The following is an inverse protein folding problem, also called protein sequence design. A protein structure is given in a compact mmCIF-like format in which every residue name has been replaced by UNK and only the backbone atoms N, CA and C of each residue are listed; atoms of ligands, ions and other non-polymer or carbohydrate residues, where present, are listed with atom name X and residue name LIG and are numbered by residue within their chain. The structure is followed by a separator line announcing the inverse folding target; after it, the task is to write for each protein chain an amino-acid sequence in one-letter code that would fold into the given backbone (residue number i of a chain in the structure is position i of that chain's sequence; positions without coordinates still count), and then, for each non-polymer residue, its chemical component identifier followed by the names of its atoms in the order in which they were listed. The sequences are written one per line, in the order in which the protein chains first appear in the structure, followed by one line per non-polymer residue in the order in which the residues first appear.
data_IF_817967101051
#
_entry.id   IF_817967101051
#
_cell.length_a   1.000
_cell.length_b   1.000
_cell.length_c   1.000
_cell.angle_alpha   90.00
_cell.angle_beta   90.00
_cell.angle_gamma   90.00
#
_symmetry.space_group_name_H-M   'P 1'
#
loop_
_entity.id
_entity.type
_entity.pdbx_description
1 polymer ?
#
# COMPACT_ATOMS: atom_id res chain seq x y z
N UNK A 1 9.65 -10.81 19.19
CA UNK A 1 9.11 -9.27 18.35
C UNK A 1 8.22 -8.47 18.86
N UNK A 2 8.07 -7.79 19.07
CA UNK A 2 6.96 -6.41 19.30
C UNK A 2 6.45 -6.74 17.97
N UNK A 3 5.04 -6.60 18.20
CA UNK A 3 4.48 -5.94 16.93
C UNK A 3 3.47 -5.03 17.06
N UNK A 4 3.52 -3.74 16.41
CA UNK A 4 2.48 -2.73 16.41
C UNK A 4 0.95 -3.14 15.88
N UNK A 5 -0.23 -2.74 16.71
CA UNK A 5 -1.49 -3.42 16.32
C UNK A 5 -1.97 -2.78 14.84
N UNK A 6 -0.89 -1.74 13.82
CA UNK A 6 -1.39 -1.59 12.50
C UNK A 6 -0.87 -2.73 11.60
N UNK A 7 0.47 -3.88 12.48
CA UNK A 7 0.67 -5.23 11.67
C UNK A 7 -0.61 -6.11 11.70
N UNK A 8 -1.28 -5.73 12.58
CA UNK A 8 -2.71 -6.50 12.88
C UNK A 8 -3.60 -6.33 12.08
N UNK A 9 -3.50 -5.29 11.94
CA UNK A 9 -4.98 -4.30 11.48
C UNK A 9 -4.41 -4.15 9.76
N UNK A 10 -2.93 -4.41 9.60
CA UNK A 10 -3.27 -4.60 7.97
C UNK A 10 -3.32 -5.84 7.40
N UNK A 11 -2.58 -6.95 8.17
CA UNK A 11 -2.62 -8.10 7.96
C UNK A 11 -3.91 -8.67 7.56
N UNK A 12 -4.80 -8.06 8.71
CA UNK A 12 -6.30 -8.50 8.57
C UNK A 12 -6.98 -8.30 7.36
N UNK A 13 -6.92 -6.74 6.97
CA UNK A 13 -8.05 -6.25 6.13
C UNK A 13 -6.62 -6.85 4.58
N UNK A 14 -5.74 -7.56 4.44
CA UNK A 14 -5.38 -7.82 3.35
C UNK A 14 -6.02 -9.39 2.92
N UNK A 15 -6.43 -9.98 4.21
CA UNK A 15 -6.69 -10.84 4.15
C UNK A 15 -8.15 -11.10 3.50
N UNK A 16 -8.88 -10.14 3.75
CA UNK A 16 -10.45 -9.49 3.40
C UNK A 16 -10.31 -9.61 1.76
N UNK A 17 -11.54 -9.90 1.39
CA UNK A 17 -11.94 -9.89 0.23
C UNK A 17 -11.67 -8.02 -0.29
N UNK A 18 -11.20 -8.03 -1.46
CA UNK A 18 -10.78 -6.70 -2.37
C UNK A 18 -11.91 -6.13 -2.38
N UNK A 19 -11.87 -5.10 -1.53
CA UNK A 19 -12.54 -3.77 -1.66
C UNK A 19 -12.29 -2.82 -1.83
N UNK A 20 -11.46 -2.04 -0.83
CA UNK A 20 -10.39 -1.18 -0.67
C UNK A 20 -8.81 -1.28 -0.48
N UNK A 21 -7.99 0.11 -1.19
CA UNK A 21 -7.50 0.13 -1.26
C UNK A 21 -7.23 0.39 0.20
N UNK A 22 -5.46 -0.02 0.68
CA UNK A 22 -5.23 -0.34 2.26
C UNK A 22 -4.30 0.96 1.78
N UNK A 23 -4.17 2.48 2.99
CA UNK A 23 -2.92 3.32 2.43
C UNK A 23 -2.68 3.34 3.97
N UNK A 24 -0.73 2.86 4.07
CA UNK A 24 -0.48 3.42 5.34
C UNK A 24 0.38 4.34 5.12
N UNK A 25 -0.23 5.37 6.26
CA UNK A 25 0.40 6.67 6.20
C UNK A 25 1.27 7.01 7.59
N UNK A 26 2.38 7.97 7.92
CA UNK A 26 3.22 8.19 8.67
C UNK A 26 3.94 8.84 8.28
N UNK A 27 5.00 9.73 9.53
CA UNK A 27 5.97 10.73 9.32
C UNK A 27 7.44 9.35 8.59
N UNK A 28 8.30 10.18 8.13
CA UNK A 28 9.09 9.34 8.00
C UNK A 28 10.37 8.52 8.99
N UNK A 29 10.92 7.39 8.58
CA UNK A 29 11.46 6.50 9.54
C UNK A 29 10.83 6.12 10.87
N UNK A 30 9.08 6.44 10.69
CA UNK A 30 8.29 5.06 11.85
C UNK A 30 8.21 3.92 11.95
N UNK A 31 8.91 3.33 10.35
CA UNK A 31 9.44 1.88 10.21
C UNK A 31 7.84 1.32 9.27
N UNK A 32 7.34 2.11 8.29
CA UNK A 32 6.59 1.31 7.60
C UNK A 32 6.64 0.16 6.57
N UNK A 33 7.86 0.51 6.30
CA UNK A 33 8.45 -0.28 4.88
C UNK A 33 8.71 -1.94 5.71
N UNK A 34 9.31 -1.36 6.83
CA UNK A 34 9.61 -2.73 7.66
C UNK A 34 8.03 -3.82 8.00
N UNK A 35 7.20 -2.52 8.35
CA UNK A 35 5.94 -3.27 9.25
C UNK A 35 5.23 -3.93 7.74
N UNK A 36 5.18 -3.36 6.50
CA UNK A 36 4.79 -4.31 5.43
C UNK A 36 5.50 -5.55 5.12
N UNK A 37 6.91 -5.27 4.83
CA UNK A 37 7.65 -6.81 4.89
C UNK A 37 7.25 -7.76 5.95
N UNK A 38 7.44 -7.49 6.58
CA UNK A 38 6.53 -8.55 7.96
C UNK A 38 5.60 -9.14 7.66
N UNK A 39 4.70 -8.83 7.39
CA UNK A 39 3.44 -8.44 6.46
C UNK A 39 3.24 -9.56 5.74
N UNK A 40 4.12 -8.97 4.62
CA UNK A 40 4.20 -9.55 3.46
C UNK A 40 4.92 -11.19 3.53
N UNK A 41 5.55 -11.40 4.75
CA UNK A 41 6.46 -12.71 5.13
C UNK A 41 5.57 -13.59 5.13
N UNK A 42 4.27 -13.19 6.06
CA UNK A 42 3.15 -14.01 6.67
C UNK A 42 2.03 -14.49 5.89
N UNK A 43 1.87 -13.69 4.89
CA UNK A 43 0.74 -13.71 4.40
C UNK A 43 0.90 -15.14 3.27
N UNK A 44 -0.59 -15.72 2.65
CA UNK A 44 -0.10 -17.28 1.85
C UNK A 44 -0.88 -16.37 0.56
N UNK A 45 -0.37 -14.58 0.51
CA UNK A 45 -1.02 -14.14 -0.96
C UNK A 45 0.50 -13.67 -1.89
N UNK A 46 0.58 -14.14 -3.29
CA UNK A 46 1.05 -13.88 -3.99
C UNK A 46 1.59 -12.33 -3.86
N UNK A 47 2.52 -11.95 -4.21
CA UNK A 47 2.53 -10.33 -3.79
C UNK A 47 3.70 -9.16 -4.80
N UNK A 48 4.09 -8.53 -5.22
CA UNK A 48 4.99 -7.49 -6.08
C UNK A 48 5.41 -6.24 -5.15
N UNK A 49 6.19 -5.78 -4.69
CA UNK A 49 6.28 -4.98 -4.03
C UNK A 49 7.97 -3.70 -4.37
N UNK A 50 7.00 -2.82 -5.20
CA UNK A 50 7.72 -1.40 -5.47
C UNK A 50 7.94 -0.50 -5.04
N UNK A 51 9.18 0.61 -5.45
CA UNK A 51 9.35 1.44 -4.71
C UNK A 51 9.11 2.65 -5.43
N UNK A 52 9.04 3.82 -5.86
CA UNK A 52 8.99 4.77 -6.29
C UNK A 52 10.06 5.88 -5.79
N UNK A 53 10.68 5.20 -5.20
CA UNK A 53 11.94 6.27 -4.84
C UNK A 53 13.23 6.66 -5.40
N UNK A 54 13.21 6.00 -6.45
CA UNK A 54 14.60 6.14 -7.62
C UNK A 54 13.70 6.57 -9.18
N UNK A 55 12.11 6.74 -8.89
CA UNK A 55 11.62 6.60 -10.27
C UNK A 55 11.63 8.28 -10.37
N UNK A 56 11.50 8.96 -11.95
CA UNK A 56 11.39 10.26 -12.37
C UNK A 56 10.47 10.77 -11.57
N UNK A 57 10.00 11.87 -11.23
CA UNK A 57 8.60 12.29 -11.08
C UNK A 57 7.97 12.43 -12.28
N UNK A 58 8.43 13.20 -13.65
CA UNK A 58 7.74 12.83 -14.31
C UNK A 58 7.42 11.81 -15.27
N UNK A 59 7.82 10.89 -14.93
CA UNK A 59 7.28 9.60 -15.23
C UNK A 59 6.18 8.99 -14.76
N UNK A 60 5.14 9.41 -15.16
CA UNK A 60 3.60 9.46 -14.90
C UNK A 60 2.68 8.04 -15.33
N UNK A 61 3.53 7.53 -16.56
CA UNK A 61 3.09 6.06 -16.83
C UNK A 61 3.50 4.94 -16.08
N UNK A 62 4.96 5.01 -14.81
CA UNK A 62 5.14 4.16 -14.21
C UNK A 62 4.47 3.40 -13.50
N UNK A 63 3.64 4.43 -12.96
CA UNK A 63 1.99 3.17 -11.88
C UNK A 63 1.37 2.30 -12.85
N UNK A 64 1.27 3.19 -13.85
CA UNK A 64 0.58 1.87 -14.65
C UNK A 64 1.27 0.75 -15.53
N UNK A 65 2.36 1.18 -15.56
CA UNK A 65 3.63 0.07 -15.90
C UNK A 65 3.23 -1.26 -14.89
N UNK A 66 4.27 -0.76 -13.27
CA UNK A 66 3.88 -1.87 -12.32
C UNK A 66 2.64 -2.63 -12.31
N UNK A 67 1.39 -1.45 -12.40
CA UNK A 67 0.19 -2.35 -12.55
C UNK A 67 -0.30 -3.41 -13.14
N UNK A 68 0.18 -3.06 -14.72
CA UNK A 68 -0.09 -3.85 -15.90
C UNK A 68 1.38 -5.21 -15.67
N UNK A 69 2.74 -5.02 -15.04
CA UNK A 69 3.85 -5.66 -14.45
C UNK A 69 2.89 -7.30 -13.24
N UNK A 70 1.89 -6.20 -12.79
CA UNK A 70 1.13 -6.92 -11.54
C UNK A 70 0.20 -7.88 -11.98
N UNK A 71 -0.99 -7.56 -13.05
CA UNK A 71 -1.58 -8.40 -13.56
C UNK A 71 -1.06 -9.41 -14.74
N UNK A 72 0.12 -8.96 -14.83
CA UNK A 72 0.72 -10.13 -15.87
C UNK A 72 1.65 -11.11 -14.92
N UNK A 73 1.65 -10.88 -13.67
CA UNK A 73 2.04 -11.84 -12.45
C UNK A 73 1.18 -12.60 -11.80
N UNK A 74 0.03 -12.16 -11.36
CA UNK A 74 -0.83 -12.65 -10.93
C UNK A 74 -1.72 -13.72 -12.03
N UNK A 75 -1.77 -13.48 -13.26
CA UNK A 75 -1.94 -14.16 -14.65
C UNK A 75 -1.16 -15.26 -14.34
N UNK A 76 0.01 -15.30 -14.47
CA UNK A 76 1.19 -16.52 -14.63
C UNK A 76 1.27 -17.20 -13.04
N UNK A 77 0.63 -16.73 -12.13
CA UNK A 77 0.56 -17.79 -10.89
C UNK A 77 -0.40 -18.48 -10.65
N UNK A 78 -1.60 -18.15 -11.50
CA UNK A 78 -3.00 -19.14 -11.77
C UNK A 78 -3.65 -18.69 -10.82
N UNK A 79 -3.51 -17.50 -9.66
CA UNK A 79 -4.06 -16.80 -8.47
C UNK A 79 -4.99 -16.25 -8.89
N UNK A 80 -6.34 -16.31 -8.42
CA UNK A 80 -7.54 -15.09 -8.43
C UNK A 80 -7.09 -13.75 -7.33
N UNK A 81 -6.19 -13.96 -6.88
CA UNK A 81 -5.98 -12.65 -5.98
C UNK A 81 -3.85 -12.72 -5.95
N UNK A 82 -4.09 -11.51 -6.03
CA UNK A 82 -2.72 -10.87 -5.91
C UNK A 82 -2.60 -9.66 -5.13
N UNK A 83 -1.38 -9.45 -4.74
CA UNK A 83 -1.62 -7.85 -3.60
C UNK A 83 0.06 -7.27 -4.65
N UNK A 84 -0.15 -6.00 -4.91
CA UNK A 84 0.88 -4.69 -5.40
C UNK A 84 0.66 -3.86 -4.12
N UNK A 85 2.40 -3.81 -3.59
CA UNK A 85 2.45 -2.70 -3.03
C UNK A 85 3.32 -1.96 -3.65
N UNK A 86 2.80 -0.71 -3.41
CA UNK A 86 3.68 0.54 -4.10
C UNK A 86 4.14 1.46 -2.41
N UNK A 87 5.19 1.74 -2.33
CA UNK A 87 6.28 2.66 -2.01
C UNK A 87 6.05 3.90 -2.34
N UNK A 88 6.37 4.65 -1.23
CA UNK A 88 6.66 6.34 -1.67
C UNK A 88 5.90 6.93 -3.10
N UNK A 89 4.71 6.28 -3.51
CA UNK A 89 3.64 6.89 -4.85
C UNK A 89 3.86 8.63 -4.47
N UNK A 90 3.94 9.03 -3.76
CA UNK A 90 3.63 10.47 -3.63
C UNK A 90 4.97 11.08 -4.80
N UNK A 91 6.08 10.19 -5.08
CA UNK A 91 7.07 11.24 -5.31
C UNK A 91 6.56 11.28 -7.53
N UNK A 92 5.95 10.02 -7.92
CA UNK A 92 5.52 9.96 -9.02
C UNK A 92 4.36 11.24 -9.21
N UNK A 93 4.29 12.36 -10.35
CA UNK A 93 3.23 13.12 -10.74
C UNK A 93 1.58 12.42 -10.51
N UNK A 94 0.83 13.17 -10.35
CA UNK A 94 -0.30 12.84 -10.94
C UNK A 94 -0.68 11.56 -10.36
N UNK A 95 -0.05 10.76 -9.29
CA UNK A 95 -0.21 9.58 -9.24
C UNK A 95 -1.79 9.13 -8.72
N UNK A 96 -2.17 9.60 -7.83
CA UNK A 96 -3.35 9.69 -7.40
C UNK A 96 -4.62 9.20 -8.66
N UNK A 97 -4.51 10.06 -9.42
CA UNK A 97 -5.34 9.74 -10.65
C UNK A 97 -4.88 8.47 -11.53
N UNK A 98 -3.28 7.84 -11.55
CA UNK A 98 -3.47 7.06 -11.83
C UNK A 98 -3.83 5.92 -11.16
N UNK A 99 -3.46 5.77 -10.06
CA UNK A 99 -3.92 4.81 -8.96
C UNK A 99 -5.42 4.71 -9.32
N UNK A 100 -6.57 5.38 -8.85
CA UNK A 100 -7.82 5.52 -9.63
C UNK A 100 -7.96 4.93 -10.33
N UNK A 101 -7.30 5.23 -11.77
CA UNK A 101 -7.50 4.70 -13.15
C UNK A 101 -7.65 3.19 -13.00
N UNK A 102 -6.35 2.83 -12.37
CA UNK A 102 -6.22 1.47 -12.59
C UNK A 102 -6.87 0.76 -11.45
N UNK A 103 -7.36 1.16 -10.40
CA UNK A 103 -8.38 0.52 -9.12
C UNK A 103 -9.74 0.30 -10.00
N UNK A 104 -10.06 1.25 -10.79
CA UNK A 104 -11.03 1.22 -11.04
C UNK A 104 -11.53 0.27 -11.83
N UNK A 105 -10.86 0.65 -12.66
CA UNK A 105 -10.23 -0.73 -13.94
C UNK A 105 -10.63 -1.94 -13.67
N UNK A 106 -9.89 -1.81 -12.46
CA UNK A 106 -9.86 -3.68 -12.24
C UNK A 106 -11.28 -3.78 -11.40
N UNK A 107 -11.85 -2.80 -10.49
CA UNK A 107 -13.34 -2.98 -9.67
C UNK A 107 -14.17 -3.39 -11.57
N UNK A 108 -14.32 -2.87 -12.41
CA UNK A 108 -14.83 -2.95 -13.18
C UNK A 108 -15.03 -4.40 -13.79
N UNK A 109 -13.78 -4.82 -14.46
CA UNK A 109 -13.58 -6.25 -14.80
C UNK A 109 -13.69 -7.37 -13.59
N UNK A 110 -13.92 -7.25 -12.44
CA UNK A 110 -13.38 -8.25 -11.24
C UNK A 110 -12.77 -8.64 -10.99
N UNK A 111 -11.53 -7.79 -11.29
CA UNK A 111 -9.62 -8.31 -11.28
C UNK A 111 -9.48 -8.39 -9.67
N UNK A 112 -9.25 -9.60 -9.28
CA UNK A 112 -8.56 -9.57 -7.69
C UNK A 112 -7.37 -9.22 -7.12
N UNK A 113 -6.60 -8.04 -8.00
CA UNK A 113 -5.37 -7.48 -7.46
C UNK A 113 -5.70 -6.34 -6.42
N UNK A 114 -5.03 -6.71 -5.27
CA UNK A 114 -4.98 -5.80 -3.85
C UNK A 114 -4.21 -4.89 -3.76
N UNK A 115 -4.36 -3.73 -3.53
CA UNK A 115 -3.26 -2.78 -3.58
C UNK A 115 -3.40 -2.16 -1.86
N UNK A 116 -2.32 -1.83 -1.54
CA UNK A 116 -1.21 -1.08 -0.54
C UNK A 116 -0.15 -0.37 -1.20
N UNK A 117 -1.14 1.20 -0.74
CA UNK A 117 0.06 2.48 -0.87
C UNK A 117 0.92 2.73 1.03
N UNK A 118 2.26 2.94 0.45
CA UNK A 118 3.09 3.36 1.73
C UNK A 118 3.20 4.82 0.92
N UNK A 119 3.23 6.06 2.24
CA UNK A 119 3.62 7.20 2.64
C UNK A 119 3.38 7.87 3.56
N UNK A 120 4.07 9.45 3.37
CA UNK A 120 4.02 9.81 4.60
C UNK A 120 2.57 11.24 4.19
N UNK A 121 1.88 10.76 4.98
CA UNK A 121 0.72 11.30 5.80
C UNK A 121 0.50 12.92 4.92
N UNK A 122 1.42 13.97 4.93
CA UNK A 122 1.55 15.15 4.31
C UNK A 122 1.55 15.29 3.06
N UNK A 123 2.30 14.45 2.79
CA UNK A 123 2.54 14.36 0.99
C UNK A 123 1.56 13.80 0.34
N UNK A 124 0.75 12.75 1.06
CA UNK A 124 -0.25 11.61 -0.37
C UNK A 124 -1.28 12.76 -0.36
N UNK A 125 -1.85 13.10 1.34
CA UNK A 125 -2.94 14.27 1.51
C UNK A 125 -2.39 15.69 0.56
N UNK A 126 -1.71 15.87 0.33
CA UNK A 126 -1.23 16.93 -0.84
C UNK A 126 -1.53 17.10 -2.05
N UNK A 127 -1.15 15.21 -2.56
CA UNK A 127 -1.36 14.88 -4.03
C UNK A 127 -2.35 14.79 -4.35
N UNK A 128 -3.88 14.66 -3.43
CA UNK A 128 -5.16 14.51 -3.45
C UNK A 128 -5.80 13.43 -3.51
N UNK A 129 -5.38 12.41 -1.89
CA UNK A 129 -5.70 11.02 -1.78
C UNK A 129 -6.93 11.18 -1.41
N UNK A 130 -7.54 12.06 -0.58
CA UNK A 130 -8.89 12.44 -0.42
C UNK A 130 -9.69 13.20 -1.27
N UNK A 131 -9.12 13.56 -2.66
CA UNK A 131 -10.05 13.87 -3.67
C UNK A 131 -9.98 12.53 -4.85
N UNK A 132 -8.99 12.49 -5.25
CA UNK A 132 -9.11 11.56 -6.52
C UNK A 132 -9.48 10.26 -5.97
N UNK A 133 -9.21 9.65 -4.83
CA UNK A 133 -9.67 7.69 -4.29
C UNK A 133 -10.58 8.43 -3.27
N UNK A 134 -11.77 9.50 -3.31
CA UNK A 134 -12.26 9.25 -2.27
C UNK A 134 -13.30 8.12 -2.49
N UNK A 135 -13.55 7.45 -1.29
CA UNK A 135 -14.21 6.44 -1.17
C UNK A 135 -13.42 4.97 -1.67
N UNK A 136 -12.43 5.04 -1.85
CA UNK A 136 -11.66 3.71 -2.58
C UNK A 136 -11.12 3.51 -1.67
N UNK A 137 -10.32 4.01 -0.45
CA UNK A 137 -9.07 3.12 0.60
C UNK A 137 -9.85 3.91 2.37
N UNK A 138 -9.31 2.67 2.85
CA UNK A 138 -8.92 2.98 4.33
C UNK A 138 -7.37 3.39 4.77
N UNK A 139 -7.48 3.93 5.31
CA UNK A 139 -6.12 5.15 6.53
C UNK A 139 -5.55 3.93 7.58
N UNK A 140 -4.00 3.55 7.38
CA UNK A 140 -3.89 2.71 8.56
C UNK A 140 -2.96 3.69 8.71
N UNK A 141 -3.15 4.51 10.16
CA UNK A 141 -1.82 5.86 10.58
C UNK A 141 -1.01 5.20 11.16
N UNK A 142 0.29 5.34 10.75
CA UNK A 142 1.63 5.44 11.89
C UNK A 142 1.84 6.50 12.48
N UNK A 143 2.21 6.58 13.64
CA UNK A 143 2.66 7.79 14.57
C UNK A 143 3.83 7.60 14.72
N UNK A 144 5.12 8.18 15.58
CA UNK A 144 5.85 7.25 16.38
C UNK A 144 5.43 7.10 17.40
N UNK A 145 6.04 6.40 17.98
CA UNK A 145 6.22 5.17 19.14
C UNK A 145 5.37 6.10 20.34
N UNK A 146 4.08 5.63 20.63
CA UNK A 146 3.70 5.95 21.97
C UNK A 146 4.44 5.60 23.01
N UNK A 147 4.11 6.12 23.79
CA UNK A 147 4.77 6.00 25.94
C UNK A 147 4.37 4.20 25.52
N UNK A 148 3.19 4.17 25.47
CA UNK A 148 2.77 2.76 25.40
C UNK A 148 3.42 1.83 24.69
N UNK A 149 3.24 1.99 23.34
CA UNK A 149 4.09 1.20 22.39
C UNK A 149 5.70 0.92 22.93
N UNK A 150 6.34 1.95 23.12
CA UNK A 150 7.46 1.98 23.52
C UNK A 150 8.12 1.01 24.82
N UNK A 151 6.75 1.00 25.74
CA UNK A 151 6.96 0.40 26.33
C UNK A 151 6.81 -1.37 26.79
N UNK A 152 5.90 -1.18 25.89
CA UNK A 152 5.97 -3.01 25.49
C UNK A 152 6.49 -3.60 24.53
N UNK A 153 7.59 -2.44 24.00
CA UNK A 153 8.61 -2.79 23.11
C UNK A 153 9.71 -3.71 23.88
N UNK A 154 10.02 -2.52 24.92
CA UNK A 154 11.71 -2.24 25.66
C UNK A 154 11.34 -3.06 26.63
N UNK A 155 10.33 -3.10 27.07
CA UNK A 155 9.86 -3.74 28.85
C UNK A 155 9.51 -4.97 28.78
N UNK A 156 9.76 -5.64 28.22
CA UNK A 156 8.73 -7.03 28.25
C UNK A 156 9.82 -8.08 28.58
#
# INVERSE_FOLDING_TARGET
MYKRIQYNELKSRIAEPRDKIQVLSGPRQVGKSTLVKQVLQEIDLPYMFVSADNVDPDNTGWIGEMWSTARARMKASGKTEYLLVIDEVHKVDNWSEAVKKEWDDDTFHDVGLKLVILGSSRLLLKDGLTESLAGRYELIRMSHWSYGEMHEAFDM
#
